data_IF_121047728433
#
_entry.id   IF_121047728433
#
_cell.length_a   1.000
_cell.length_b   1.000
_cell.length_c   1.000
_cell.angle_alpha   90.00
_cell.angle_beta   90.00
_cell.angle_gamma   90.00
#
_symmetry.space_group_name_H-M   'P 1'
#
loop_
_entity.id
_entity.type
_entity.pdbx_description
1 polymer ?
#
# COMPACT_ATOMS: atom_id res chain seq x y z
N UNK A 1 -13.63 -32.82 15.10
CA UNK A 1 -13.09 -31.42 14.53
C UNK A 1 -12.38 -31.25 12.92
N UNK A 2 -12.88 -31.25 12.00
CA UNK A 2 -11.63 -31.04 10.93
C UNK A 2 -11.35 -29.83 11.21
N UNK A 3 -9.70 -29.50 11.08
CA UNK A 3 -9.70 -28.22 10.97
C UNK A 3 -9.65 -27.96 9.57
N UNK A 4 -9.71 -26.23 9.73
CA UNK A 4 -10.18 -25.43 8.54
C UNK A 4 -8.92 -25.87 7.87
N UNK A 5 -7.52 -26.31 7.93
CA UNK A 5 -6.68 -26.32 6.79
C UNK A 5 -6.44 -27.58 6.21
N UNK A 6 -7.75 -27.89 5.77
CA UNK A 6 -8.19 -28.95 4.79
C UNK A 6 -8.84 -28.31 4.01
N UNK A 7 -9.44 -26.80 4.10
CA UNK A 7 -10.29 -26.10 3.48
C UNK A 7 -9.76 -25.50 2.28
N UNK A 8 -8.39 -25.34 2.24
CA UNK A 8 -8.04 -24.24 1.40
C UNK A 8 -6.53 -24.99 0.67
N UNK A 9 -6.59 -25.99 -0.15
CA UNK A 9 -5.82 -26.73 -0.75
C UNK A 9 -5.38 -25.64 -1.88
N UNK A 10 -4.40 -24.96 -2.20
CA UNK A 10 -3.44 -24.38 -3.42
C UNK A 10 -4.20 -24.80 -4.81
N UNK A 11 -4.69 -25.88 -5.10
CA UNK A 11 -5.20 -26.41 -6.45
C UNK A 11 -6.84 -25.78 -6.60
N UNK A 12 -7.23 -25.30 -5.73
CA UNK A 12 -8.89 -25.10 -6.22
C UNK A 12 -8.87 -23.87 -6.05
N UNK A 13 -8.37 -22.84 -6.44
CA UNK A 13 -8.58 -21.47 -6.08
C UNK A 13 -7.55 -20.73 -7.52
N UNK A 14 -7.75 -19.71 -8.42
CA UNK A 14 -7.55 -18.87 -9.40
C UNK A 14 -6.73 -17.66 -8.21
N UNK A 15 -7.02 -17.24 -7.13
CA UNK A 15 -6.68 -16.26 -6.92
C UNK A 15 -7.18 -16.17 -5.02
N UNK A 16 -6.45 -15.66 -4.27
CA UNK A 16 -6.66 -15.52 -3.08
C UNK A 16 -6.42 -14.00 -2.18
N UNK A 17 -7.70 -13.25 -1.72
CA UNK A 17 -7.68 -12.09 -1.46
C UNK A 17 -8.54 -11.87 -0.37
N UNK A 18 -8.05 -11.37 1.20
CA UNK A 18 -9.00 -11.24 2.30
C UNK A 18 -8.31 -9.94 2.82
N UNK A 19 -7.78 -8.87 2.13
CA UNK A 19 -7.23 -7.21 2.77
C UNK A 19 -7.94 -6.88 3.22
N UNK A 20 -9.62 -6.97 2.85
CA UNK A 20 -10.55 -5.88 3.47
C UNK A 20 -11.61 -6.62 3.97
N UNK A 21 -12.44 -6.04 4.87
CA UNK A 21 -13.62 -6.42 5.45
C UNK A 21 -14.46 -6.90 4.80
N UNK A 22 -14.59 -6.17 3.60
CA UNK A 22 -15.90 -7.02 2.49
C UNK A 22 -15.34 -8.33 2.07
N UNK A 23 -14.29 -8.71 2.07
CA UNK A 23 -13.86 -10.06 1.54
C UNK A 23 -15.25 -11.08 1.69
N UNK A 24 -15.16 -12.14 0.48
CA UNK A 24 -16.48 -12.86 0.52
C UNK A 24 -16.79 -14.14 1.54
N UNK A 25 -18.06 -13.72 2.16
CA UNK A 25 -17.84 -14.51 3.11
C UNK A 25 -17.29 -14.74 4.54
N UNK A 26 -16.24 -13.29 5.04
CA UNK A 26 -15.41 -13.12 6.08
C UNK A 26 -14.23 -14.24 5.68
N UNK A 27 -14.00 -14.91 4.32
CA UNK A 27 -13.18 -16.11 4.08
C UNK A 27 -12.11 -15.79 3.57
N UNK A 28 -12.53 -14.77 2.39
CA UNK A 28 -11.48 -14.64 1.06
C UNK A 28 -12.26 -14.72 -0.34
N UNK A 29 -11.58 -13.75 -1.01
CA UNK A 29 -11.84 -13.98 -2.34
C UNK A 29 -11.63 -14.60 -3.34
N UNK A 30 -11.57 -15.82 -3.81
CA UNK A 30 -11.06 -17.10 -4.70
C UNK A 30 -11.29 -16.75 -6.07
N UNK A 31 -12.39 -16.42 -6.59
CA UNK A 31 -12.75 -15.76 -7.78
C UNK A 31 -12.50 -14.48 -8.60
N UNK A 32 -12.84 -13.70 -7.95
CA UNK A 32 -13.47 -12.10 -8.51
C UNK A 32 -13.55 -11.91 -6.72
N UNK A 33 -12.88 -10.57 -6.60
CA UNK A 33 -12.79 -9.58 -5.29
C UNK A 33 -14.02 -9.05 -5.25
N UNK A 34 -14.51 -8.57 -4.38
CA UNK A 34 -16.17 -7.89 -4.03
C UNK A 34 -15.81 -6.56 -4.94
N UNK A 35 -14.78 -6.17 -4.28
CA UNK A 35 -14.07 -5.06 -5.12
C UNK A 35 -14.54 -4.50 -6.38
N UNK A 36 -14.41 -6.06 -7.36
CA UNK A 36 -13.85 -5.99 -8.72
C UNK A 36 -12.69 -6.60 -9.11
N UNK A 37 -12.09 -6.25 -7.73
CA UNK A 37 -10.38 -7.04 -8.58
C UNK A 37 -10.12 -8.27 -8.97
N UNK A 38 -9.62 -8.91 -10.08
CA UNK A 38 -9.36 -9.87 -10.81
C UNK A 38 -8.19 -10.68 -10.52
N UNK A 39 -8.05 -11.87 -10.85
CA UNK A 39 -7.20 -12.80 -10.91
C UNK A 39 -5.66 -12.25 -10.91
N UNK A 40 -5.82 -11.85 -11.92
CA UNK A 40 -4.30 -11.24 -12.56
C UNK A 40 -3.94 -10.08 -11.69
N UNK A 41 -4.48 -9.27 -11.53
CA UNK A 41 -4.53 -8.13 -10.60
C UNK A 41 -3.39 -8.79 -9.13
N UNK A 42 -4.73 -9.45 -8.57
CA UNK A 42 -4.68 -10.10 -7.31
C UNK A 42 -3.03 -10.95 -7.10
N UNK A 43 -2.82 -11.81 -7.56
CA UNK A 43 -1.87 -12.38 -8.12
C UNK A 43 -0.21 -12.18 -8.40
N UNK A 44 -0.50 -10.46 -9.38
CA UNK A 44 0.83 -9.39 -9.56
C UNK A 44 0.49 -8.73 -8.53
N UNK A 45 0.14 -8.15 -7.64
CA UNK A 45 0.33 -7.48 -6.28
C UNK A 45 0.92 -9.14 -5.27
N UNK A 46 0.57 -10.20 -4.87
CA UNK A 46 1.58 -10.97 -4.67
C UNK A 46 2.83 -11.22 -4.91
N UNK A 47 2.85 -11.21 -6.34
CA UNK A 47 4.32 -11.01 -7.03
C UNK A 47 4.98 -9.73 -6.98
N UNK A 48 4.42 -8.46 -6.43
CA UNK A 48 5.14 -7.30 -6.21
C UNK A 48 6.02 -7.50 -4.59
N UNK A 49 4.72 -7.68 -3.58
CA UNK A 49 5.30 -7.94 -2.14
C UNK A 49 6.61 -8.73 -2.47
N UNK A 50 6.64 -10.33 -3.02
CA UNK A 50 7.47 -11.16 -2.66
C UNK A 50 8.59 -10.66 -3.60
N UNK A 51 8.21 -10.05 -4.51
CA UNK A 51 10.07 -9.28 -5.08
C UNK A 51 10.39 -8.00 -4.29
N UNK A 52 9.35 -7.51 -3.73
CA UNK A 52 9.95 -6.55 -2.45
C UNK A 52 10.20 -6.92 -2.03
N UNK A 53 9.81 -7.88 -0.60
CA UNK A 53 10.97 -8.60 -0.08
C UNK A 53 11.98 -9.06 -0.43
N UNK A 54 12.68 -9.52 -1.37
CA UNK A 54 13.77 -10.06 -1.92
C UNK A 54 14.54 -8.81 -1.80
N UNK A 55 13.80 -7.67 -2.25
CA UNK A 55 14.76 -6.20 -2.37
C UNK A 55 14.91 -5.80 -1.23
N UNK A 56 14.03 -6.11 0.04
CA UNK A 56 13.95 -5.50 1.40
C UNK A 56 15.50 -6.18 1.90
N UNK A 57 15.73 -7.74 1.45
CA UNK A 57 16.85 -8.38 2.21
C UNK A 57 17.99 -8.10 1.47
N UNK A 58 18.42 -7.65 0.11
CA UNK A 58 19.80 -6.76 -0.49
C UNK A 58 19.69 -5.69 -0.17
N UNK A 59 18.73 -4.76 0.76
CA UNK A 59 19.17 -3.77 1.13
C UNK A 59 19.71 -3.79 2.52
N UNK A 60 18.53 -4.22 2.86
CA UNK A 60 19.52 -4.75 4.43
C UNK A 60 20.85 -5.27 4.86
N UNK A 61 21.41 -6.16 3.76
CA UNK A 61 22.94 -6.87 4.05
C UNK A 61 23.38 -6.18 3.08
N UNK A 62 23.31 -4.69 2.73
CA UNK A 62 24.34 -3.81 2.23
C UNK A 62 24.52 -2.57 3.31
N UNK A 63 23.31 -2.64 4.30
CA UNK A 63 22.96 -1.89 5.27
C UNK A 63 23.09 0.07 5.07
N UNK A 64 23.71 0.24 4.39
CA UNK A 64 23.79 1.84 3.57
C UNK A 64 23.52 1.76 2.27
N UNK A 65 22.27 2.39 1.89
CA UNK A 65 21.64 2.68 0.59
C UNK A 65 21.36 3.76 0.03
N UNK A 66 20.84 4.27 -0.63
CA UNK A 66 20.49 5.51 -1.46
C UNK A 66 18.79 5.14 -1.16
N UNK A 67 18.42 6.45 -0.60
CA UNK A 67 17.00 6.39 0.16
C UNK A 67 15.50 6.22 -1.43
N UNK A 68 16.13 6.03 -2.50
CA UNK A 68 15.34 5.83 -3.58
C UNK A 68 15.05 4.53 -3.13
N UNK A 69 15.84 3.44 -2.48
CA UNK A 69 14.96 2.35 -2.88
C UNK A 69 14.48 2.09 -1.97
N UNK A 70 14.46 2.71 -0.34
CA UNK A 70 13.33 2.45 0.46
C UNK A 70 12.06 3.31 -0.28
N UNK A 71 12.17 4.02 -0.65
CA UNK A 71 11.16 5.05 -1.50
C UNK A 71 10.42 3.34 -2.63
N UNK A 72 11.37 3.53 -3.07
CA UNK A 72 10.49 1.92 -4.27
C UNK A 72 10.26 0.77 -3.33
N UNK A 73 10.48 0.35 -2.50
CA UNK A 73 9.86 -0.31 -1.34
C UNK A 73 8.44 -0.21 -0.77
N UNK A 74 8.48 1.38 0.10
CA UNK A 74 7.32 1.93 0.50
C UNK A 74 5.93 2.03 -0.60
N UNK A 75 6.82 2.64 -1.93
CA UNK A 75 5.62 2.99 -3.14
C UNK A 75 4.96 1.16 -3.58
N UNK A 76 6.03 0.06 -3.46
CA UNK A 76 5.50 -0.75 -3.75
C UNK A 76 4.23 -1.70 -2.85
N UNK A 77 5.08 -1.44 -1.76
CA UNK A 77 3.33 -1.66 -0.41
C UNK A 77 2.53 -0.80 -0.27
N UNK A 78 2.95 0.21 -1.01
CA UNK A 78 1.40 1.25 -1.12
C UNK A 78 0.61 0.53 -2.20
N UNK A 79 0.91 0.30 -3.72
CA UNK A 79 0.46 0.49 -4.44
C UNK A 79 -0.34 -1.11 -4.55
N UNK A 80 -0.25 -1.88 -3.58
CA UNK A 80 -0.65 -3.54 -3.22
C UNK A 80 -1.71 -3.14 -2.15
N UNK A 81 -2.17 -1.87 -1.64
CA UNK A 81 -3.21 -1.94 -0.61
C UNK A 81 -4.71 -1.77 -1.42
N UNK A 82 -5.44 -2.32 -0.46
CA UNK A 82 -6.81 -2.78 -1.33
C UNK A 82 -7.64 -1.91 -1.78
N UNK A 83 -7.72 -1.44 -3.21
CA UNK A 83 -8.61 -0.73 -4.23
C UNK A 83 -7.58 0.51 -4.61
N UNK A 84 -6.37 0.62 -4.25
CA UNK A 84 -5.32 1.53 -4.60
C UNK A 84 -4.81 1.33 -6.03
N UNK A 85 -4.32 0.30 -6.77
CA UNK A 85 -3.91 0.25 -7.83
C UNK A 85 -4.56 -1.44 -8.93
N UNK A 86 -5.95 -0.94 -9.71
CA UNK A 86 -6.06 -1.97 -10.63
C UNK A 86 -5.82 -2.71 -11.67
N UNK A 87 -4.09 -1.69 -11.99
CA UNK A 87 -3.86 -1.91 -13.12
C UNK A 87 -2.49 -3.04 -13.26
N UNK A 88 -3.08 -3.93 -13.74
CA UNK A 88 -2.48 -5.45 -13.89
C UNK A 88 -0.51 -4.69 -14.36
N UNK A 89 -0.85 -4.20 -15.55
CA UNK A 89 -0.16 -3.82 -16.37
C UNK A 89 1.21 -2.90 -15.47
N UNK A 90 0.58 -1.95 -14.78
CA UNK A 90 1.48 -1.02 -14.01
C UNK A 90 2.37 -1.78 -13.03
N UNK A 91 1.61 -2.86 -12.53
CA UNK A 91 1.58 -3.30 -11.00
C UNK A 91 3.15 -4.48 -11.74
N UNK A 92 3.08 -5.12 -13.15
CA UNK A 92 3.64 -5.62 -13.25
C UNK A 92 4.82 -4.90 -13.96
N UNK A 93 5.10 -3.72 -13.99
CA UNK A 93 6.32 -2.61 -14.13
C UNK A 93 6.90 -2.91 -13.23
N UNK A 94 6.33 -2.27 -12.33
CA UNK A 94 6.43 -2.58 -10.87
C UNK A 94 7.52 -3.67 -10.33
N UNK A 95 7.08 -4.86 -10.44
CA UNK A 95 7.66 -6.27 -10.38
C UNK A 95 9.02 -5.92 -11.41
N UNK A 96 8.93 -5.27 -12.61
CA UNK A 96 10.42 -5.44 -13.22
C UNK A 96 11.70 -4.74 -12.85
N UNK A 97 10.68 -3.20 -12.52
CA UNK A 97 11.34 -2.10 -11.86
C UNK A 97 12.24 -2.87 -10.60
N UNK A 98 11.61 -3.24 -9.81
CA UNK A 98 11.99 -3.92 -8.40
C UNK A 98 13.06 -5.20 -8.62
N UNK A 99 12.53 -5.86 -9.39
CA UNK A 99 13.79 -6.88 -10.23
C UNK A 99 15.32 -6.17 -10.60
N UNK A 100 15.03 -5.33 -11.52
CA UNK A 100 15.69 -4.50 -11.68
C UNK A 100 17.46 -4.06 -10.82
N UNK A 101 16.11 -3.28 -9.89
CA UNK A 101 16.88 -2.47 -9.42
C UNK A 101 17.82 -3.69 -7.70
N UNK A 102 16.75 -4.48 -7.36
CA UNK A 102 17.45 -5.60 -6.50
C UNK A 102 18.86 -6.71 -7.44
N UNK A 103 18.76 -7.14 -8.65
CA UNK A 103 19.75 -7.60 -9.10
C UNK A 103 21.23 -6.85 -9.49
N UNK A 104 21.05 -5.33 -9.81
CA UNK A 104 21.64 -4.45 -9.51
C UNK A 104 22.48 -4.27 -8.49
N UNK A 105 21.85 -4.34 -7.03
CA UNK A 105 22.23 -4.26 -6.18
C UNK A 105 23.39 -5.47 -5.46
N UNK A 106 22.83 -6.05 -5.93
CA UNK A 106 23.40 -8.15 -5.71
C UNK A 106 24.96 -7.89 -6.36
N UNK A 107 25.02 -7.51 -7.91
CA UNK A 107 26.44 -7.56 -8.48
C UNK A 107 27.23 -6.61 -8.31
N UNK A 108 26.62 -5.39 -8.19
CA UNK A 108 27.37 -4.33 -7.48
C UNK A 108 28.26 -4.43 -6.08
N UNK A 109 27.62 -5.16 -5.09
CA UNK A 109 28.39 -5.82 -3.99
C UNK A 109 28.42 -7.00 -3.65
N UNK A 110 28.07 -7.73 -4.58
CA UNK A 110 28.52 -9.44 -4.78
C UNK A 110 28.19 -10.01 -3.77
N UNK A 111 26.84 -9.70 -3.40
CA UNK A 111 26.00 -10.20 -2.62
C UNK A 111 25.75 -12.30 -3.01
N UNK A 112 26.20 -12.74 -1.81
CA UNK A 112 25.72 -14.24 -2.00
C UNK A 112 24.85 -14.42 -0.23
N UNK A 113 24.31 -16.03 -0.60
CA UNK A 113 23.22 -16.62 1.06
C UNK A 113 21.97 -15.83 0.42
N UNK A 114 21.72 -15.85 -0.31
CA UNK A 114 20.31 -14.92 -0.69
C UNK A 114 19.18 -16.39 -0.63
N UNK A 115 18.25 -15.62 0.12
CA UNK A 115 16.46 -15.95 -0.09
C UNK A 115 16.20 -16.35 -1.74
N UNK A 116 15.49 -17.39 -1.75
CA UNK A 116 14.44 -17.49 -3.40
C UNK A 116 14.33 -16.19 -4.12
N UNK A 117 13.41 -15.32 -2.87
CA UNK A 117 12.58 -13.85 -2.92
C UNK A 117 13.92 -12.84 -3.81
N UNK A 118 15.42 -13.13 -2.89
CA UNK A 118 15.90 -11.86 -3.49
C UNK A 118 16.94 -12.93 -4.45
N UNK A 119 16.84 -14.05 -4.92
CA UNK A 119 17.81 -14.54 -6.34
C UNK A 119 16.46 -14.56 -6.94
N UNK A 120 15.41 -14.36 -7.08
CA UNK A 120 14.43 -14.63 -8.69
C UNK A 120 14.54 -13.26 -9.49
N UNK A 121 14.79 -13.74 -10.97
CA UNK A 121 14.76 -12.67 -11.62
C UNK A 121 14.08 -13.05 -12.90
N UNK A 122 13.27 -12.69 -13.57
CA UNK A 122 12.61 -12.87 -14.55
C UNK A 122 12.63 -11.65 -15.67
N UNK A 123 12.81 -11.85 -17.09
CA UNK A 123 12.19 -11.04 -17.92
C UNK A 123 11.17 -11.27 -18.41
N UNK A 124 10.81 -12.46 -18.78
CA UNK A 124 9.86 -13.01 -19.43
C UNK A 124 8.18 -12.83 -18.40
N UNK A 125 7.22 -11.89 -18.91
CA UNK A 125 6.26 -11.49 -18.60
C UNK A 125 5.33 -13.14 -18.51
N UNK A 126 5.50 -14.09 -18.82
CA UNK A 126 4.52 -15.16 -18.98
C UNK A 126 4.97 -16.12 -17.68
N UNK A 127 6.66 -16.53 -17.35
CA UNK A 127 7.16 -16.40 -16.00
C UNK A 127 6.62 -15.40 -15.22
N UNK A 128 6.59 -14.57 -15.01
CA UNK A 128 6.33 -13.35 -14.28
C UNK A 128 4.41 -14.04 -13.76
N UNK A 129 3.73 -13.89 -14.74
CA UNK A 129 2.56 -14.36 -14.32
C UNK A 129 2.47 -15.92 -13.77
N UNK A 130 3.15 -16.92 -14.17
CA UNK A 130 3.49 -18.46 -13.38
C UNK A 130 3.56 -18.25 -12.23
N UNK A 131 4.97 -17.29 -11.60
CA UNK A 131 5.38 -17.18 -10.31
C UNK A 131 4.21 -16.15 -10.11
N UNK A 132 3.63 -15.88 -10.11
CA UNK A 132 2.76 -14.60 -9.51
C UNK A 132 1.73 -15.60 -8.06
N UNK A 133 1.12 -16.91 -9.37
CA UNK A 133 0.34 -17.72 -8.62
C UNK A 133 1.32 -18.65 -7.77
N UNK A 134 2.55 -18.90 -7.72
CA UNK A 134 3.33 -19.76 -6.72
C UNK A 134 3.52 -19.46 -5.22
N UNK A 135 3.61 -17.48 -5.30
CA UNK A 135 3.98 -16.73 -4.02
C UNK A 135 3.00 -16.45 -3.22
N UNK A 136 1.52 -16.59 -3.73
CA UNK A 136 0.19 -16.09 -3.01
C UNK A 136 0.30 -16.41 -1.21
N UNK A 137 -0.33 -15.99 -0.41
CA UNK A 137 -0.46 -15.66 0.77
C UNK A 137 -0.99 -17.21 1.10
N UNK A 138 -1.72 -18.11 0.65
CA UNK A 138 -1.74 -19.12 0.80
C UNK A 138 -0.66 -19.99 1.09
N UNK A 139 0.75 -19.61 0.76
CA UNK A 139 1.94 -20.34 0.57
C UNK A 139 2.54 -20.86 2.12
N UNK A 140 2.20 -19.95 3.25
CA UNK A 140 2.30 -20.36 4.51
C UNK A 140 1.06 -21.55 4.87
N UNK A 141 1.78 -23.17 5.22
CA UNK A 141 0.68 -23.99 5.36
C UNK A 141 -0.01 -23.56 6.76
N UNK A 142 0.84 -22.72 8.01
CA UNK A 142 0.59 -22.92 9.35
C UNK A 142 -0.52 -21.89 9.14
N UNK A 143 -2.21 -21.93 9.95
CA UNK A 143 -2.39 -20.81 9.90
C UNK A 143 -1.78 -19.79 10.96
N UNK A 144 -2.02 -20.11 11.47
CA UNK A 144 -1.33 -19.14 12.62
C UNK A 144 -0.03 -18.18 12.47
N UNK A 145 0.75 -18.87 12.18
CA UNK A 145 2.14 -18.40 11.33
C UNK A 145 1.47 -17.26 10.27
N UNK A 146 0.57 -17.72 8.94
CA UNK A 146 0.02 -16.66 8.02
C UNK A 146 -0.71 -15.76 8.06
N UNK A 147 -1.85 -15.68 9.27
CA UNK A 147 -2.63 -15.11 10.29
C UNK A 147 -1.52 -13.55 10.48
N UNK A 148 -0.46 -13.86 11.01
CA UNK A 148 0.53 -12.95 11.64
C UNK A 148 1.33 -12.58 10.95
N UNK A 149 1.72 -13.65 9.97
CA UNK A 149 2.87 -12.99 8.67
C UNK A 149 2.03 -11.86 8.09
N UNK A 150 0.46 -11.90 7.54
CA UNK A 150 -0.21 -10.96 6.82
C UNK A 150 -0.84 -9.86 7.75
N UNK A 151 -0.95 -9.87 8.90
CA UNK A 151 -0.95 -8.74 9.84
C UNK A 151 0.12 -7.73 10.04
N UNK A 152 0.69 -8.31 9.86
CA UNK A 152 2.23 -7.07 9.88
C UNK A 152 2.08 -6.83 8.19
N UNK A 153 2.59 -7.65 7.27
CA UNK A 153 2.31 -7.48 5.87
C UNK A 153 1.47 -5.95 6.21
N UNK A 154 0.22 -6.48 6.36
CA UNK A 154 -0.79 -5.56 6.19
C UNK A 154 -0.85 -3.93 7.13
N UNK A 155 -0.16 -4.24 8.45
CA UNK A 155 0.25 -2.88 8.94
C UNK A 155 1.47 -2.36 8.22
N UNK A 156 2.77 -2.64 7.55
CA UNK A 156 3.51 -2.17 6.44
C UNK A 156 2.75 -2.26 5.70
N UNK A 157 1.82 -1.80 5.09
CA UNK A 157 1.33 -1.38 3.68
C UNK A 157 0.79 -0.39 3.97
N UNK A 158 -0.11 -0.09 5.19
CA UNK A 158 -0.56 1.03 6.32
C UNK A 158 0.56 2.30 6.15
N UNK A 159 1.48 1.93 6.92
CA UNK A 159 3.08 2.32 7.44
C UNK A 159 3.21 3.18 6.11
N UNK A 160 3.58 2.23 5.12
CA UNK A 160 4.10 2.61 3.89
C UNK A 160 3.05 3.95 2.78
N UNK A 161 2.19 3.49 2.95
CA UNK A 161 1.06 4.76 2.72
C UNK A 161 1.30 6.16 3.53
N UNK A 162 1.31 6.17 4.66
CA UNK A 162 1.33 7.53 5.29
C UNK A 162 3.05 8.03 4.85
N UNK A 163 4.48 6.92 5.24
CA UNK A 163 5.28 6.93 4.93
C UNK A 163 5.31 7.78 3.11
N UNK A 164 4.68 7.40 2.18
CA UNK A 164 4.44 7.40 1.01
C UNK A 164 4.11 8.94 0.67
N UNK A 165 2.82 9.41 1.82
CA UNK A 165 2.57 10.93 1.63
C UNK A 165 3.64 11.65 2.13
N UNK A 166 4.31 11.20 3.46
CA UNK A 166 5.02 12.45 4.26
C UNK A 166 6.26 12.71 3.35
N UNK A 167 6.98 12.05 2.06
CA UNK A 167 7.91 12.17 1.08
C UNK A 167 7.79 12.70 0.27
N UNK A 168 6.55 12.59 0.00
CA UNK A 168 6.14 13.59 -1.33
C UNK A 168 6.32 14.90 -0.85
N UNK A 169 5.92 15.26 0.57
CA UNK A 169 5.67 16.79 0.97
C UNK A 169 7.17 16.96 1.70
N UNK A 170 8.13 16.14 1.15
CA UNK A 170 9.45 16.16 1.47
C UNK A 170 10.33 16.29 2.92
N UNK A 171 9.37 15.32 3.86
CA UNK A 171 9.34 14.86 4.88
C UNK A 171 9.88 13.01 4.87
N UNK A 172 10.97 12.78 5.81
CA UNK A 172 11.78 11.77 5.67
C UNK A 172 11.47 10.81 7.43
N UNK A 173 11.52 9.78 7.86
CA UNK A 173 11.95 9.24 8.62
C UNK A 173 12.54 8.30 7.92
N UNK A 174 13.97 8.03 8.76
CA UNK A 174 14.87 6.66 7.93
C UNK A 174 15.05 5.57 9.43
N UNK A 175 14.03 5.53 10.33
CA UNK A 175 13.63 4.45 11.44
C UNK A 175 12.84 3.90 10.20
N UNK A 176 11.74 4.61 10.54
CA UNK A 176 10.53 3.67 9.52
C UNK A 176 10.71 3.04 8.08
N UNK A 177 11.92 3.56 7.36
CA UNK A 177 11.97 3.09 6.19
C UNK A 177 12.59 1.97 6.23
N UNK A 178 13.74 2.24 7.62
CA UNK A 178 14.55 0.53 7.59
C UNK A 178 13.71 -0.23 8.57
N UNK A 179 12.64 0.00 8.74
CA UNK A 179 12.23 -0.73 10.05
C UNK A 179 10.81 -1.04 9.28
N UNK A 180 10.84 -1.04 7.86
CA UNK A 180 9.65 -1.43 6.67
C UNK A 180 10.83 -2.47 6.24
N UNK A 181 11.83 -2.61 5.50
CA UNK A 181 12.35 -3.08 4.58
C UNK A 181 13.14 -4.55 5.85
N UNK A 182 13.23 -4.00 7.09
CA UNK A 182 13.58 -5.49 7.86
C UNK A 182 12.73 -5.94 8.04
N UNK A 183 11.29 -5.43 8.48
CA UNK A 183 10.23 -6.36 8.41
C UNK A 183 10.05 -7.38 7.64
N UNK A 184 9.76 -7.09 6.32
CA UNK A 184 9.77 -7.66 4.79
C UNK A 184 10.49 -8.65 5.08
N UNK A 185 11.43 -7.92 5.28
CA UNK A 185 12.59 -9.18 5.00
C UNK A 185 12.56 -10.63 6.20
N UNK A 186 12.36 -10.50 7.66
CA UNK A 186 11.76 -10.98 8.48
C UNK A 186 10.49 -11.74 8.07
N UNK A 187 10.04 -11.53 7.42
CA UNK A 187 8.36 -12.14 6.91
C UNK A 187 8.88 -13.49 5.94
N UNK A 188 10.43 -13.32 5.23
CA UNK A 188 10.72 -14.35 4.26
C UNK A 188 11.31 -15.78 5.11
N UNK A 189 11.56 -15.68 6.37
CA UNK A 189 12.17 -16.71 7.02
C UNK A 189 11.21 -17.56 6.99
N UNK A 190 12.15 -19.01 6.94
CA UNK A 190 11.08 -20.37 7.09
C UNK A 190 11.47 -20.60 8.88
N UNK A 191 10.03 -21.38 9.31
CA UNK A 191 9.44 -21.66 10.77
C UNK A 191 9.99 -20.77 11.84
N UNK A 192 8.89 -19.85 11.20
CA UNK A 192 8.58 -18.42 12.22
C UNK A 192 8.28 -18.69 13.85
N UNK A 193 8.48 -18.58 15.09
CA UNK A 193 8.40 -18.74 16.12
C UNK A 193 7.23 -17.59 16.41
N UNK A 194 5.99 -17.75 16.59
CA UNK A 194 4.87 -17.43 16.87
C UNK A 194 5.38 -16.09 18.17
N UNK A 195 5.75 -16.07 19.33
CA UNK A 195 6.07 -15.45 19.94
C UNK A 195 7.08 -13.97 19.03
N UNK A 196 7.63 -14.60 18.95
CA UNK A 196 8.29 -13.74 17.69
C UNK A 196 7.69 -12.80 16.57
N UNK A 197 6.75 -13.61 15.74
CA UNK A 197 5.91 -12.79 15.39
C UNK A 197 4.95 -11.78 15.64
N UNK A 198 4.15 -12.48 16.84
CA UNK A 198 3.44 -11.42 17.70
C UNK A 198 4.13 -10.30 18.01
N UNK A 199 5.55 -9.92 18.73
CA UNK A 199 6.78 -9.33 18.77
C UNK A 199 6.21 -8.05 17.46
N UNK A 200 7.11 -8.68 16.57
CA UNK A 200 7.05 -7.85 15.02
C UNK A 200 5.81 -7.20 15.04
N UNK A 201 4.42 -8.27 15.43
CA UNK A 201 3.51 -6.86 15.28
C UNK A 201 2.78 -6.13 16.22
N UNK A 202 3.31 -5.88 17.12
CA UNK A 202 3.30 -5.06 18.57
C UNK A 202 4.71 -3.66 17.88
N UNK A 203 5.71 -4.28 17.81
CA UNK A 203 6.63 -3.17 16.94
C UNK A 203 6.00 -2.55 15.66
N UNK A 204 5.38 -3.48 15.04
CA UNK A 204 4.83 -2.69 13.60
C UNK A 204 3.75 -1.81 13.95
N UNK A 205 2.78 -2.04 14.73
CA UNK A 205 2.20 -0.30 15.40
C UNK A 205 2.74 0.37 16.02
N UNK A 206 4.06 0.14 16.82
CA UNK A 206 4.62 1.19 17.18
C UNK A 206 5.37 2.11 15.86
N UNK A 207 5.69 1.46 14.98
CA UNK A 207 6.54 2.21 13.78
C UNK A 207 5.23 2.52 13.31
N UNK A 208 4.24 2.13 13.28
CA UNK A 208 2.95 3.02 12.59
C UNK A 208 2.71 4.16 13.24
N UNK A 209 2.63 4.49 14.46
CA UNK A 209 2.36 5.75 15.15
C UNK A 209 3.36 6.63 14.52
N UNK A 210 4.28 6.15 14.76
CA UNK A 210 5.55 7.42 13.70
C UNK A 210 5.83 7.29 12.55
N UNK A 211 5.21 6.83 11.79
CA UNK A 211 4.18 7.37 10.20
C UNK A 211 3.67 8.07 10.49
N UNK A 212 2.53 8.00 10.84
CA UNK A 212 0.99 8.76 11.04
C UNK A 212 2.20 10.36 12.24
N UNK A 213 2.42 9.93 12.80
CA UNK A 213 3.30 11.67 13.33
C UNK A 213 4.09 12.02 12.34
N UNK A 214 4.90 11.43 11.55
CA UNK A 214 5.65 12.40 10.68
C UNK A 214 4.36 13.00 9.34
N UNK A 215 3.50 12.05 8.96
CA UNK A 215 2.56 12.57 7.76
C UNK A 215 1.55 13.97 8.86
N UNK A 216 1.20 13.62 10.10
CA UNK A 216 0.68 14.26 10.87
C UNK A 216 1.31 16.21 10.45
N UNK A 217 3.06 16.06 11.00
CA UNK A 217 3.99 17.02 10.90
C UNK A 217 3.86 17.59 9.28
N UNK A 218 4.19 16.75 8.40
CA UNK A 218 4.30 17.19 7.21
C UNK A 218 3.04 18.00 7.13
N UNK A 219 2.01 17.29 7.31
CA UNK A 219 0.79 18.03 6.66
C UNK A 219 0.41 19.35 7.39
N UNK A 220 0.64 19.72 8.76
CA UNK A 220 -0.06 20.76 9.65
C UNK A 220 1.26 21.87 9.30
N UNK A 221 2.54 21.72 9.09
CA UNK A 221 3.79 22.24 8.81
C UNK A 221 3.42 23.16 6.89
N UNK A 222 2.83 22.35 6.34
CA UNK A 222 2.48 22.75 4.80
C UNK A 222 1.52 23.21 4.74
N UNK A 223 0.08 22.78 5.21
CA UNK A 223 -1.49 23.15 5.03
C UNK A 223 -1.67 24.17 6.36
N UNK A 224 -0.73 24.02 7.35
CA UNK A 224 -1.37 24.56 8.41
C UNK A 224 -2.30 23.57 9.56
N UNK A 225 -2.44 24.30 10.83
CA UNK A 225 -3.13 23.34 11.74
C UNK A 225 -5.03 23.00 11.02
N UNK A 226 -5.30 22.24 11.48
CA UNK A 226 -6.41 21.85 11.06
C UNK A 226 -7.72 22.90 12.33
N UNK A 227 -8.51 23.40 11.73
CA UNK A 227 -9.73 24.63 12.17
C UNK A 227 -10.83 24.07 11.81
N UNK A 228 -11.74 24.45 13.16
CA UNK A 228 -13.69 24.14 12.70
C UNK A 228 -13.60 25.16 11.51
N UNK A 229 -14.71 24.31 10.98
CA UNK A 229 -14.64 24.72 9.85
C UNK A 229 -16.41 24.41 9.81
N UNK A 230 -17.01 25.44 9.11
CA UNK A 230 -18.05 25.20 7.98
C UNK A 230 -18.08 25.12 6.68
N UNK A 231 -18.33 23.65 6.43
CA UNK A 231 -18.72 22.85 5.07
C UNK A 231 -19.50 23.14 4.36
N UNK A 232 -20.04 23.39 2.95
CA UNK A 232 -20.95 23.85 1.99
C UNK A 232 -21.24 21.96 1.43
N UNK A 233 -22.19 21.46 1.19
CA UNK A 233 -22.86 20.41 0.64
C UNK A 233 -23.93 20.86 -0.31
N UNK A 234 -23.79 22.13 -0.41
CA UNK A 234 -24.78 22.30 -2.05
C UNK A 234 -24.57 21.93 -2.85
N UNK A 235 -25.35 21.83 -4.00
CA UNK A 235 -24.80 21.40 -5.62
C UNK A 235 -24.56 22.79 -6.01
N UNK A 236 -23.40 23.35 -6.69
CA UNK A 236 -23.49 24.57 -7.59
C UNK A 236 -23.78 24.16 -9.07
N UNK A 237 -23.92 25.43 -10.00
CA UNK A 237 -24.52 25.09 -11.17
C UNK A 237 -23.46 24.99 -12.33
N UNK A 238 -21.34 24.92 -11.57
CA UNK A 238 -21.06 24.90 -12.72
C UNK A 238 -20.28 23.06 -13.02
N UNK A 239 -19.64 22.93 -14.37
CA UNK A 239 -19.12 21.94 -14.17
C UNK A 239 -17.73 21.30 -13.06
N UNK A 240 -18.06 20.11 -12.84
CA UNK A 240 -17.28 20.15 -11.51
C UNK A 240 -16.37 19.12 -12.14
N UNK A 241 -15.49 19.00 -10.96
CA UNK A 241 -14.56 17.66 -10.72
C UNK A 241 -14.60 16.86 -9.01
N UNK A 242 -15.28 15.86 -9.19
CA UNK A 242 -15.33 14.84 -8.31
C UNK A 242 -14.19 14.08 -7.21
N UNK A 243 -13.55 14.75 -6.62
CA UNK A 243 -12.22 13.99 -5.79
C UNK A 243 -12.17 13.54 -4.49
N UNK A 244 -11.83 12.51 -4.23
CA UNK A 244 -11.39 11.45 -2.99
C UNK A 244 -10.13 10.91 -3.56
N UNK A 245 -9.75 10.42 -2.08
CA UNK A 245 -8.92 10.05 -1.35
C UNK A 245 -8.18 10.99 -0.34
N UNK A 246 -6.49 10.93 0.07
CA UNK A 246 -5.85 11.22 1.23
C UNK A 246 -4.93 12.01 1.13
N UNK A 247 -4.64 12.32 -0.42
CA UNK A 247 -3.28 12.85 -0.99
C UNK A 247 -3.64 14.36 -0.99
N UNK A 248 -3.10 14.98 0.16
CA UNK A 248 -3.19 17.08 0.08
C UNK A 248 -2.90 17.53 -1.05
N UNK A 249 -1.30 17.00 -1.78
CA UNK A 249 -0.38 17.39 -2.40
C UNK A 249 -1.36 17.61 -3.88
N UNK A 250 -2.05 16.40 -3.69
CA UNK A 250 -2.98 16.48 -5.31
C UNK A 250 -4.25 17.17 -5.31
N UNK A 251 -4.80 17.17 -3.88
CA UNK A 251 -5.77 18.33 -3.66
C UNK A 251 -5.08 19.69 -3.99
N UNK A 252 -3.94 19.92 -2.99
CA UNK A 252 -3.51 21.50 -3.81
C UNK A 252 -3.42 21.31 -5.59
N UNK A 253 -2.47 20.95 -5.99
CA UNK A 253 -2.35 20.77 -7.70
C UNK A 253 -3.61 20.42 -8.32
N UNK A 254 -4.44 20.40 -8.12
CA UNK A 254 -6.12 20.22 -8.81
C UNK A 254 -6.56 21.59 -8.36
N UNK A 255 -6.48 21.93 -7.12
CA UNK A 255 -7.07 23.39 -6.97
C UNK A 255 -6.39 24.37 -7.31
N UNK A 256 -4.99 24.32 -7.74
CA UNK A 256 -3.94 25.51 -8.34
C UNK A 256 -4.11 25.10 -9.87
N UNK A 257 -4.44 24.35 -10.31
CA UNK A 257 -4.82 23.74 -11.67
C UNK A 257 -6.41 24.31 -12.38
N UNK A 258 -7.33 24.12 -11.66
CA UNK A 258 -8.49 24.29 -11.63
C UNK A 258 -9.00 26.25 -11.55
N UNK A 259 -8.00 26.57 -10.86
CA UNK A 259 -8.29 28.48 -10.62
C UNK A 259 -8.79 28.74 -12.02
N UNK A 260 -9.76 29.59 -11.66
CA UNK A 260 -10.06 30.04 -12.49
C UNK A 260 -10.35 29.84 -14.27
N UNK A 261 -11.12 28.32 -14.10
CA UNK A 261 -11.44 27.69 -14.86
C UNK A 261 -13.43 27.46 -14.92
N UNK A 262 -13.75 27.77 -13.98
CA UNK A 262 -15.44 28.48 -13.68
C UNK A 262 -15.47 26.56 -13.76
N UNK A 263 -14.82 25.48 -13.25
CA UNK A 263 -14.91 24.24 -12.80
C UNK A 263 -15.29 24.42 -11.24
N UNK A 264 -15.86 23.78 -10.21
CA UNK A 264 -16.25 23.51 -9.05
C UNK A 264 -15.21 21.75 -8.89
N UNK A 265 -14.76 22.44 -7.08
CA UNK A 265 -13.78 21.01 -6.92
C UNK A 265 -14.77 20.17 -6.24
N UNK A 266 -14.94 18.74 -5.93
CA UNK A 266 -16.36 18.75 -4.74
C UNK A 266 -15.30 17.56 -4.12
N UNK A 267 -15.22 17.22 -3.22
CA UNK A 267 -14.64 16.51 -2.24
C UNK A 267 -15.29 15.54 -1.73
N UNK A 268 -15.13 14.41 -1.98
CA UNK A 268 -16.00 13.70 -1.27
C UNK A 268 -14.96 12.51 -0.56
N UNK A 269 -16.30 11.62 0.81
CA UNK A 269 -15.13 10.32 1.41
C UNK A 269 -14.22 11.11 2.23
N UNK A 270 -12.96 10.41 1.99
CA UNK A 270 -11.76 10.97 2.93
C UNK A 270 -11.29 11.97 2.38
N UNK A 271 -11.86 12.82 1.68
CA UNK A 271 -11.38 13.93 1.10
C UNK A 271 -11.39 15.05 2.15
N UNK A 272 -12.61 14.85 2.82
CA UNK A 272 -13.13 15.85 3.52
C UNK A 272 -12.14 16.49 4.50
N UNK A 273 -11.36 16.24 5.29
CA UNK A 273 -10.46 16.92 6.45
C UNK A 273 -9.44 18.03 5.52
N UNK A 274 -9.90 17.81 3.91
CA UNK A 274 -8.91 18.98 3.18
C UNK A 274 -9.72 20.49 3.34
N UNK A 275 -10.95 20.39 3.70
CA UNK A 275 -11.50 21.40 3.98
C UNK A 275 -10.99 22.74 5.21
N UNK A 276 -10.24 21.34 6.31
CA UNK A 276 -10.31 21.96 7.70
C UNK A 276 -9.05 22.53 7.47
N UNK A 277 -8.43 22.53 6.79
CA UNK A 277 -6.57 22.96 6.55
C UNK A 277 -6.68 24.54 6.06
N UNK A 278 -6.32 25.80 7.00
CA UNK A 278 -6.40 27.06 6.41
C UNK A 278 -5.45 27.08 4.93
N UNK A 279 -4.95 26.85 4.18
CA UNK A 279 -4.21 26.63 3.37
C UNK A 279 -5.12 27.11 1.92
N UNK A 280 -6.10 25.94 2.15
CA UNK A 280 -6.79 25.03 1.19
C UNK A 280 -8.17 26.67 1.23
N UNK A 281 -8.10 27.01 2.22
CA UNK A 281 -9.54 28.11 2.04
C UNK A 281 -9.72 29.88 1.73
N UNK A 282 -8.32 29.35 0.86
CA UNK A 282 -7.79 30.71 -0.24
C UNK A 282 -8.77 30.14 -1.41
N UNK A 283 -9.62 28.95 -1.73
CA UNK A 283 -10.13 28.79 -2.58
C UNK A 283 -11.33 28.45 -2.90
N UNK A 284 -12.51 30.30 -2.17
CA UNK A 284 -13.19 30.54 -1.77
C UNK A 284 -14.48 29.80 -2.46
N UNK A 285 -14.32 29.75 -3.54
CA UNK A 285 -15.81 29.19 -4.17
C UNK A 285 -16.03 27.64 -4.67
N UNK A 286 -14.72 26.76 -5.37
CA UNK A 286 -14.80 25.62 -6.04
C UNK A 286 -14.62 24.38 -4.63
N UNK A 287 -14.41 24.67 -3.13
CA UNK A 287 -14.11 23.51 -2.71
C UNK A 287 -15.87 23.41 -2.10
N UNK A 288 -16.50 22.12 -2.18
CA UNK A 288 -17.59 21.36 -2.12
C UNK A 288 -17.38 20.45 -1.63
N UNK A 289 -17.96 19.72 -0.15
CA UNK A 289 -18.10 18.29 0.07
C UNK A 289 -19.30 17.57 -0.24
N UNK A 290 -19.32 16.99 -1.04
CA UNK A 290 -20.53 15.98 -1.42
C UNK A 290 -21.03 14.91 -0.17
N UNK A 291 -21.72 14.80 0.59
CA UNK A 291 -22.07 14.03 1.41
C UNK A 291 -21.97 12.78 1.02
N UNK A 292 -21.53 11.73 2.44
CA UNK A 292 -21.28 10.51 1.97
C UNK A 292 -22.96 9.59 1.07
N UNK A 293 -22.11 8.93 0.19
CA UNK A 293 -23.55 7.92 -0.38
C UNK A 293 -23.57 6.93 0.70
N UNK A 294 -24.58 7.01 1.40
CA UNK A 294 -25.45 5.50 2.30
C UNK A 294 -25.01 4.60 1.54
N UNK A 295 -24.00 4.07 0.57
CA UNK A 295 -23.97 2.63 0.03
C UNK A 295 -23.08 2.18 -0.54
N UNK A 296 -22.08 1.67 0.85
CA UNK A 296 -20.93 1.09 1.09
C UNK A 296 -21.27 -0.56 -0.09
N UNK A 297 -22.61 -0.06 -0.76
CA UNK A 297 -23.67 -2.06 -0.76
C UNK A 297 -23.42 -1.43 -2.39
N UNK A 298 -22.72 -0.93 -3.27
CA UNK A 298 -22.64 -0.79 -4.57
C UNK A 298 -21.09 -0.99 -5.05
N UNK A 299 -20.73 -1.91 -4.89
CA UNK A 299 -19.69 -2.80 -5.39
C UNK A 299 -19.66 -4.20 -5.26
#
# INVERSE_FOLDING_TARGET
SRGLGDVYKRQDFIMFCFQCQETAGNKGCTKVGVCGKNENTANSQDLLIYVTKGLSEVVNKIGEVDSKYYDLISNNMFVTITNANFDEEDILRKVEETIKAKDKLIKENKLEDLSDAAKYTSDDRNELKRKAIEVGVLNIINEDERSLVELVTYGLKGMAAYNHHANVLGYRNEEVDKFIAQTLEKTLKDDKDINDLINLTMETGKHGLMAMELLDKANTEKFGNPEITEVDFSAGDNPAILISGHDLNDMEMLLEQSKDSGVDIYTHSEMLPANYYPKFKKYDLSLIHISEPTRHWAI
#
